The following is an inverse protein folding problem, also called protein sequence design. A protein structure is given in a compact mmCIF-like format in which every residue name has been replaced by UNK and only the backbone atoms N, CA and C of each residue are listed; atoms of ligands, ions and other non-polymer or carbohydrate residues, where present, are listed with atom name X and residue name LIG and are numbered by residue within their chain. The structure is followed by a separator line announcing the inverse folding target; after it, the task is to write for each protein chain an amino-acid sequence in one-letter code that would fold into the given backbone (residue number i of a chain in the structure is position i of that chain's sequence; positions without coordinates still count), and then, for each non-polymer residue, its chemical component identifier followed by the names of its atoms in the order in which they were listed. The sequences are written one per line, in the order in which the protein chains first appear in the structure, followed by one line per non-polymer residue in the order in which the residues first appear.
data_IF_724795373729
#
_entry.id   IF_724795373729
#
_cell.length_a   1.000
_cell.length_b   1.000
_cell.length_c   1.000
_cell.angle_alpha   90.00
_cell.angle_beta   90.00
_cell.angle_gamma   90.00
#
_symmetry.space_group_name_H-M   'P 1'
#
loop_
_entity.id
_entity.type
_entity.pdbx_description
1 polymer ?
#
# COMPACT_ATOMS: atom_id res chain seq x y z
N UNK A 1 7.28 11.04 -22.29
CA UNK A 1 7.83 9.99 -21.98
C UNK A 1 8.84 9.56 -22.07
N UNK A 2 9.31 10.85 -23.33
CA UNK A 2 11.29 10.90 -23.68
C UNK A 2 11.58 10.94 -22.90
N UNK A 3 11.66 11.22 -21.54
CA UNK A 3 12.73 11.67 -20.16
C UNK A 3 12.67 10.58 -19.43
N UNK A 4 11.99 9.08 -19.39
CA UNK A 4 12.26 8.25 -18.83
C UNK A 4 14.11 7.67 -18.76
N UNK A 5 14.41 7.14 -17.85
CA UNK A 5 16.02 6.62 -17.66
C UNK A 5 15.78 5.04 -17.88
N UNK A 6 14.63 4.48 -17.79
CA UNK A 6 14.61 3.32 -17.69
C UNK A 6 13.31 3.00 -18.89
N UNK A 7 13.81 2.07 -20.02
CA UNK A 7 12.82 1.98 -21.01
C UNK A 7 11.41 1.37 -20.15
N UNK A 8 10.49 1.42 -20.66
CA UNK A 8 8.84 0.66 -20.38
C UNK A 8 9.07 -0.55 -20.03
N UNK A 9 9.78 -1.33 -21.01
CA UNK A 9 9.72 -2.97 -20.87
C UNK A 9 10.83 -2.95 -19.89
N UNK A 10 11.84 -2.54 -19.29
CA UNK A 10 13.04 -2.71 -18.09
C UNK A 10 11.95 -2.90 -16.73
N UNK A 11 10.85 -1.61 -17.01
CA UNK A 11 10.41 -1.29 -15.65
C UNK A 11 9.60 -2.48 -14.91
N UNK A 12 8.86 -2.69 -16.74
CA UNK A 12 7.70 -3.93 -16.38
C UNK A 12 8.30 -4.95 -16.21
N UNK A 13 9.51 -5.68 -16.64
CA UNK A 13 10.62 -6.93 -16.18
C UNK A 13 10.43 -6.55 -14.46
N UNK A 14 11.32 -5.64 -14.15
CA UNK A 14 11.71 -5.49 -12.72
C UNK A 14 10.75 -5.52 -11.83
N UNK A 15 8.83 -5.00 -12.46
CA UNK A 15 8.43 -5.04 -11.29
C UNK A 15 7.09 -6.29 -11.61
N UNK A 16 7.63 -6.86 -12.84
CA UNK A 16 7.21 -8.44 -12.55
C UNK A 16 8.11 -9.47 -11.78
N UNK A 17 8.82 -9.17 -11.51
CA UNK A 17 10.09 -9.82 -9.97
C UNK A 17 9.45 -9.51 -8.76
N UNK A 18 9.18 -7.34 -8.87
CA UNK A 18 8.59 -7.75 -7.37
C UNK A 18 7.50 -7.97 -7.13
N UNK A 19 6.36 -8.27 -8.02
CA UNK A 19 5.28 -8.74 -7.77
C UNK A 19 5.44 -10.11 -7.44
N UNK A 20 6.01 -11.11 -7.93
CA UNK A 20 6.11 -12.22 -7.57
C UNK A 20 6.66 -12.29 -5.83
N UNK A 21 8.13 -11.59 -5.42
CA UNK A 21 8.77 -11.68 -3.91
C UNK A 21 7.14 -11.23 -3.32
N UNK A 22 6.45 -9.85 -3.73
CA UNK A 22 5.22 -9.38 -2.71
C UNK A 22 3.58 -10.18 -2.73
N UNK A 23 3.78 -10.69 -3.90
CA UNK A 23 2.34 -11.74 -3.58
C UNK A 23 2.95 -13.08 -2.77
N UNK A 24 3.55 -13.26 -2.97
CA UNK A 24 3.90 -14.53 -1.67
C UNK A 24 3.71 -14.16 -0.05
N UNK A 25 3.71 -12.86 0.20
CA UNK A 25 3.54 -12.47 1.07
C UNK A 25 1.77 -11.13 1.20
N UNK A 26 1.79 -11.22 0.47
CA UNK A 26 0.16 -10.94 0.11
C UNK A 26 0.30 -9.46 0.17
N UNK A 27 1.50 -8.68 0.86
CA UNK A 27 1.39 -7.01 0.49
C UNK A 27 1.84 -6.53 -0.90
N UNK A 28 1.08 -5.63 -0.88
CA UNK A 28 1.03 -4.95 -2.62
C UNK A 28 2.20 -4.62 -3.58
N UNK A 29 3.42 -4.26 -2.99
CA UNK A 29 4.60 -4.10 -3.46
C UNK A 29 4.95 -2.71 -3.83
N UNK A 30 3.87 -2.21 -3.84
CA UNK A 30 4.43 -0.43 -3.86
C UNK A 30 5.47 0.25 -3.28
N UNK A 31 5.28 -0.31 -1.87
CA UNK A 31 6.82 0.54 -0.99
C UNK A 31 8.04 0.01 -2.36
N UNK A 32 8.17 -0.84 -2.84
CA UNK A 32 9.31 -0.76 -4.18
C UNK A 32 9.32 -0.33 -5.58
N UNK A 33 7.38 -0.16 -5.74
CA UNK A 33 7.18 0.79 -7.23
C UNK A 33 7.00 1.62 -6.89
N UNK A 34 6.61 2.73 -5.97
CA UNK A 34 6.97 3.82 -5.86
C UNK A 34 8.60 4.40 -5.97
N UNK A 35 9.55 3.95 -4.95
CA UNK A 35 10.35 4.51 -5.52
C UNK A 35 11.50 4.12 -7.05
N UNK A 36 10.86 3.07 -7.10
CA UNK A 36 11.60 2.38 -8.59
C UNK A 36 10.86 3.30 -9.95
N UNK A 37 9.73 3.76 -10.05
CA UNK A 37 9.15 4.81 -10.90
C UNK A 37 9.63 5.88 -10.77
N UNK A 38 9.78 6.62 -9.54
CA UNK A 38 10.87 7.68 -8.81
C UNK A 38 12.01 8.10 -9.40
N UNK A 39 13.06 7.05 -9.26
CA UNK A 39 13.80 6.67 -9.92
C UNK A 39 14.16 6.76 -11.67
N UNK A 40 13.22 5.70 -12.09
CA UNK A 40 12.67 5.77 -13.66
C UNK A 40 12.40 7.35 -14.47
N UNK A 41 12.29 8.25 -13.42
CA UNK A 41 12.36 9.46 -13.91
C UNK A 41 10.52 9.60 -14.19
N UNK A 42 9.89 8.90 -14.01
CA UNK A 42 8.33 8.94 -13.81
C UNK A 42 8.17 10.52 -13.38
N UNK A 43 7.33 11.16 -14.07
CA UNK A 43 6.29 11.97 -13.57
C UNK A 43 5.64 12.00 -12.45
N UNK A 44 6.30 13.04 -11.54
CA UNK A 44 5.96 12.45 -10.22
C UNK A 44 4.57 12.16 -9.33
N UNK A 45 3.09 12.90 -10.21
CA UNK A 45 2.14 12.77 -10.07
C UNK A 45 1.30 11.44 -10.52
N UNK A 46 1.84 10.82 -11.69
CA UNK A 46 1.69 9.98 -12.12
C UNK A 46 2.35 8.89 -11.07
N UNK A 47 3.19 8.69 -10.58
CA UNK A 47 3.59 7.63 -9.82
C UNK A 47 2.89 6.92 -8.45
N UNK A 48 2.25 8.04 -7.89
CA UNK A 48 0.87 7.50 -6.91
C UNK A 48 -0.15 6.39 -7.50
N UNK A 49 -0.79 6.94 -8.23
CA UNK A 49 -1.98 6.43 -9.18
C UNK A 49 -1.35 4.88 -9.93
N UNK A 50 -0.60 5.20 -10.04
CA UNK A 50 0.56 4.18 -10.77
C UNK A 50 0.62 2.77 -9.71
N UNK A 51 1.15 3.47 -8.49
CA UNK A 51 1.76 2.16 -7.98
C UNK A 51 0.49 1.72 -6.95
N UNK A 52 -0.84 2.68 -6.78
CA UNK A 52 -2.22 2.23 -6.01
C UNK A 52 -2.80 1.36 -7.13
N UNK A 53 -3.03 0.82 -8.47
CA UNK A 53 -3.65 0.40 -9.61
C UNK A 53 -2.67 -1.19 -9.22
N UNK A 54 -1.50 -0.82 -9.21
CA UNK A 54 -0.63 -2.11 -9.09
C UNK A 54 -0.88 -2.89 -8.16
N UNK A 55 -1.37 -2.35 -6.61
CA UNK A 55 -1.58 -2.77 -5.23
C UNK A 55 -2.65 -3.60 -5.12
N UNK A 56 -3.28 -2.62 -6.27
CA UNK A 56 -5.34 -3.43 -6.47
C UNK A 56 -5.06 -5.01 -7.10
N UNK A 57 -4.48 -5.09 -8.18
CA UNK A 57 -4.01 -6.07 -8.99
C UNK A 57 -3.51 -7.20 -7.79
N UNK A 58 -2.80 -6.87 -6.83
CA UNK A 58 -1.62 -7.74 -6.29
C UNK A 58 -2.64 -8.27 -5.20
N UNK A 59 -3.11 -6.96 -4.24
CA UNK A 59 -3.52 -7.48 -3.17
C UNK A 59 -5.19 -8.21 -3.00
N UNK A 60 -5.68 -7.42 -4.46
CA UNK A 60 -7.35 -8.35 -4.56
C UNK A 60 -6.92 -10.10 -4.01
N UNK A 61 -6.19 -10.07 -5.20
CA UNK A 61 -5.99 -11.76 -5.45
C UNK A 61 -5.10 -12.00 -3.81
N UNK A 62 -4.38 -11.77 -3.01
CA UNK A 62 -4.04 -11.73 -1.35
C UNK A 62 -5.26 -11.91 -0.75
N UNK A 63 -6.03 -10.58 -0.53
CA UNK A 63 -7.36 -10.40 0.17
C UNK A 63 -8.28 -12.18 0.06
N UNK A 64 -8.28 -12.41 -1.68
CA UNK A 64 -9.34 -13.49 -1.60
C UNK A 64 -8.63 -14.53 -1.18
N UNK A 65 -7.45 -14.57 -1.20
CA UNK A 65 -6.98 -15.92 -0.81
C UNK A 65 -6.61 -16.08 0.79
N UNK A 66 -6.61 -15.28 1.29
CA UNK A 66 -6.79 -15.36 2.96
C UNK A 66 -8.39 -15.05 3.25
N UNK A 67 -9.08 -14.68 2.57
CA UNK A 67 -10.25 -14.67 2.88
C UNK A 67 -10.82 -16.00 3.03
N UNK A 68 -10.88 -16.90 1.91
CA UNK A 68 -11.08 -17.94 1.39
C UNK A 68 -10.29 -18.87 2.76
N UNK A 69 -9.21 -18.78 2.88
CA UNK A 69 -8.32 -19.73 4.40
C UNK A 69 -9.11 -19.04 5.98
N UNK A 70 -9.76 -18.51 5.55
CA UNK A 70 -10.45 -17.69 7.28
C UNK A 70 -9.81 -16.68 8.19
N UNK A 71 -8.56 -15.95 7.78
CA UNK A 71 -7.83 -15.36 8.51
C UNK A 71 -7.85 -13.73 8.18
N UNK A 72 -9.23 -13.43 7.33
CA UNK A 72 -9.41 -12.36 7.47
C UNK A 72 -10.54 -11.91 8.32
N UNK A 73 -10.13 -11.31 9.25
CA UNK A 73 -10.90 -10.71 10.55
C UNK A 73 -11.53 -9.24 10.29
N UNK A 74 -12.87 -9.25 10.13
CA UNK A 74 -13.20 -7.98 8.97
C UNK A 74 -13.71 -6.63 10.70
N UNK A 75 -14.01 -7.37 12.22
CA UNK A 75 -13.84 -6.86 12.93
C UNK A 75 -12.57 -6.10 13.63
N UNK A 76 -11.59 -7.01 12.98
CA UNK A 76 -9.86 -5.57 13.39
C UNK A 76 -10.10 -5.36 12.45
N UNK A 77 -9.94 -5.41 11.45
CA UNK A 77 -9.57 -4.00 10.02
C UNK A 77 -10.87 -3.30 10.24
N UNK A 78 -11.82 -3.63 10.49
CA UNK A 78 -13.03 -2.51 9.97
C UNK A 78 -12.93 -1.10 11.15
N UNK A 79 -11.79 -1.29 12.40
CA UNK A 79 -11.86 -0.73 13.24
C UNK A 79 -10.97 0.57 12.23
N UNK A 80 -9.61 0.41 11.22
CA UNK A 80 -9.00 0.84 10.87
C UNK A 80 -9.39 1.46 9.45
N UNK A 81 -10.32 0.76 8.64
CA UNK A 81 -10.58 1.30 7.60
C UNK A 81 -11.99 2.16 7.66
N UNK A 82 -12.45 2.62 8.81
CA UNK A 82 -13.32 3.29 9.02
C UNK A 82 -13.02 4.99 8.83
N UNK A 83 -11.92 4.97 9.03
CA UNK A 83 -10.75 6.77 9.14
C UNK A 83 -10.00 6.33 7.66
N UNK A 84 -9.76 5.02 7.54
CA UNK A 84 -8.50 5.40 6.45
C UNK A 84 -8.87 5.01 4.87
N UNK A 85 -10.16 4.70 4.71
CA UNK A 85 -10.62 4.84 3.31
C UNK A 85 -10.77 6.55 3.03
N UNK A 86 -11.48 7.20 4.19
CA UNK A 86 -12.30 8.52 3.78
C UNK A 86 -10.56 9.32 3.67
N UNK A 87 -9.63 8.93 4.30
CA UNK A 87 -8.60 9.59 4.23
C UNK A 87 -7.79 9.51 3.21
N UNK A 88 -7.53 8.35 2.70
CA UNK A 88 -7.00 8.14 1.34
C UNK A 88 -7.42 8.61 0.23
N UNK A 89 -8.85 8.25 0.44
CA UNK A 89 -9.24 9.70 -0.60
C UNK A 89 -9.32 11.23 -0.73
N UNK A 90 -8.88 11.77 0.75
CA UNK A 90 -8.34 13.09 0.62
C UNK A 90 -7.23 12.97 0.39
N UNK A 91 -6.53 12.38 0.87
CA UNK A 91 -5.10 12.39 0.32
C UNK A 91 -4.38 11.96 -1.35
N UNK A 92 -5.38 11.19 -1.94
CA UNK A 92 -5.49 11.60 -3.26
C UNK A 92 -6.06 12.34 -3.51
N UNK A 93 -6.95 13.32 -3.41
CA UNK A 93 -7.69 14.26 -4.01
C UNK A 93 -6.68 15.70 -4.00
N UNK A 94 -5.41 15.59 -2.76
CA UNK A 94 -4.75 16.91 -3.08
C UNK A 94 -3.86 16.72 -3.70
N UNK A 95 -3.38 17.58 -4.05
CA UNK A 95 -2.30 18.01 -5.36
C UNK A 95 -1.20 18.44 -5.00
N UNK A 96 -0.63 17.67 -4.57
CA UNK A 96 1.14 18.10 -3.64
C UNK A 96 2.37 18.54 -4.65
N UNK A 97 3.33 19.49 -4.57
CA UNK A 97 4.08 19.66 -4.95
C UNK A 97 4.94 18.84 -5.18
N UNK A 98 5.86 19.08 -5.85
CA UNK A 98 7.27 18.36 -6.28
C UNK A 98 7.82 17.50 -5.05
N UNK A 99 8.14 18.77 -4.58
CA UNK A 99 9.35 18.91 -3.30
C UNK A 99 8.54 18.34 -1.77
N UNK A 100 7.31 18.41 -1.93
CA UNK A 100 5.97 17.82 -0.42
C UNK A 100 6.28 16.24 -0.98
N UNK A 101 5.81 16.04 -2.45
CA UNK A 101 5.55 14.29 -2.55
C UNK A 101 6.93 13.75 -2.16
N UNK A 102 8.50 14.29 -2.62
CA UNK A 102 9.64 13.27 -2.64
C UNK A 102 9.89 13.12 -1.38
N UNK A 103 9.89 14.57 -0.54
CA UNK A 103 10.07 14.93 0.90
C UNK A 103 8.73 14.00 2.00
N UNK A 104 7.66 13.63 1.56
CA UNK A 104 6.75 12.33 1.99
C UNK A 104 7.27 10.57 1.42
N UNK A 105 7.51 10.63 0.21
CA UNK A 105 8.28 9.33 0.21
C UNK A 105 9.49 8.96 0.84
N UNK A 106 10.22 9.92 0.93
CA UNK A 106 11.43 9.79 1.55
C UNK A 106 11.45 9.41 3.23
N UNK A 107 10.55 9.77 3.39
CA UNK A 107 10.39 9.96 5.22
C UNK A 107 9.37 8.66 5.50
N UNK A 108 8.40 8.11 4.24
CA UNK A 108 7.93 7.00 4.60
C UNK A 108 8.89 6.09 4.07
N UNK A 109 9.80 5.84 3.36
CA UNK A 109 10.70 4.93 2.90
C UNK A 109 11.99 4.86 4.30
N UNK A 110 12.37 6.20 4.95
CA UNK A 110 12.83 6.14 6.15
C UNK A 110 12.41 5.44 7.16
N UNK A 111 11.11 5.59 7.10
CA UNK A 111 10.38 4.66 8.63
C UNK A 111 10.05 3.31 7.87
N UNK A 112 9.82 2.56 6.80
CA UNK A 112 10.13 1.20 6.18
C UNK A 112 11.31 0.65 6.53
N UNK A 113 12.89 1.45 6.65
CA UNK A 113 13.69 1.26 6.32
C UNK A 113 13.73 0.84 8.18
N UNK A 114 13.77 1.92 8.87
CA UNK A 114 13.86 1.40 10.43
C UNK A 114 12.94 0.12 10.76
N UNK A 115 11.96 0.12 10.15
CA UNK A 115 10.59 -0.96 10.75
C UNK A 115 11.81 -2.26 10.57
N UNK A 116 12.57 -2.66 9.33
CA UNK A 116 12.83 -3.63 8.30
C UNK A 116 13.86 -4.06 9.65
N UNK A 117 14.65 -2.99 9.77
CA UNK A 117 15.89 -3.25 10.57
C UNK A 117 15.83 -3.44 11.83
N UNK A 118 14.56 -3.36 12.26
CA UNK A 118 14.54 -3.13 14.24
C UNK A 118 13.89 -4.77 14.43
N UNK A 119 14.96 -5.44 14.61
CA UNK A 119 14.66 -6.86 15.36
C UNK A 119 13.77 -7.07 16.64
N UNK A 120 13.37 -6.40 17.28
CA UNK A 120 12.56 -6.24 18.83
C UNK A 120 11.52 -6.78 18.58
N UNK A 121 11.52 -7.88 19.46
CA UNK A 121 10.11 -8.76 19.84
C UNK A 121 9.43 -8.17 20.56
N UNK A 122 9.38 -6.84 20.42
CA UNK A 122 8.47 -5.62 21.11
C UNK A 122 6.72 -6.30 21.27
N UNK A 123 6.20 -7.40 21.99
CA UNK A 123 4.98 -7.55 22.05
C UNK A 123 4.88 -6.34 23.28
N UNK A 124 4.03 -5.64 22.96
CA UNK A 124 3.70 -4.30 23.84
C UNK A 124 2.23 -5.01 24.43
N UNK A 125 2.01 -6.19 24.86
CA UNK A 125 0.97 -6.52 25.36
C UNK A 125 -0.39 -5.14 26.26
N UNK A 126 -0.33 -3.97 25.53
CA UNK A 126 -1.20 -3.14 26.19
C UNK A 126 -2.39 -3.70 25.58
N UNK A 127 -2.75 -4.20 27.15
CA UNK A 127 -4.77 -4.26 27.15
C UNK A 127 -5.37 -3.01 27.49
N UNK A 128 -5.64 -2.23 26.24
CA UNK A 128 -5.99 -0.94 26.09
C UNK A 128 -7.57 -1.07 26.32
N UNK A 129 -7.92 -0.25 27.16
CA UNK A 129 -9.48 -0.34 27.47
C UNK A 129 -10.77 -0.51 26.05
N UNK A 130 -11.27 -0.99 25.55
CA UNK A 130 -11.91 -0.88 24.18
C UNK A 130 -12.19 0.13 23.54
N UNK A 131 -12.24 1.50 24.44
CA UNK A 131 -12.89 2.90 24.04
C UNK A 131 -11.78 3.32 23.35
N UNK A 132 -10.76 3.10 24.36
CA UNK A 132 -9.20 3.78 23.84
C UNK A 132 -8.62 3.04 22.68
N UNK A 133 -8.99 1.78 22.23
CA UNK A 133 -8.35 1.07 21.24
C UNK A 133 -8.74 0.96 20.20
N UNK A 134 -10.20 1.68 20.36
CA UNK A 134 -11.12 2.45 18.99
C UNK A 134 -10.31 3.72 18.06
N UNK A 135 -10.26 4.60 19.58
CA UNK A 135 -10.11 5.56 19.10
C UNK A 135 -8.48 5.65 18.61
N UNK A 136 -7.56 4.70 19.05
CA UNK A 136 -5.94 4.69 18.34
C UNK A 136 -5.92 4.02 16.91
N UNK A 137 -7.01 3.11 17.20
CA UNK A 137 -7.05 2.51 16.12
C UNK A 137 -8.00 3.38 14.46
N UNK A 138 -8.52 4.29 14.88
CA UNK A 138 -9.21 5.09 13.99
C UNK A 138 -8.11 6.48 13.90
N UNK A 139 -7.43 6.90 14.36
CA UNK A 139 -6.37 7.77 14.72
C UNK A 139 -4.76 7.23 13.78
N UNK A 140 -4.71 6.11 14.07
CA UNK A 140 -3.77 5.56 13.33
C UNK A 140 -3.89 4.88 11.62
N UNK A 141 -5.45 4.74 11.74
CA UNK A 141 -6.11 4.12 10.51
C UNK A 141 -6.20 5.37 9.52
N UNK A 142 -6.24 6.66 10.18
CA UNK A 142 -6.48 8.01 9.50
C UNK A 142 -5.52 8.30 8.70
N UNK A 143 -4.05 8.45 9.79
CA UNK A 143 -2.80 8.70 9.40
C UNK A 143 -2.13 7.72 8.07
N UNK A 144 -2.53 6.68 8.26
CA UNK A 144 -2.15 5.55 7.43
C UNK A 144 -2.69 5.56 6.24
N UNK A 145 -4.05 5.88 6.02
CA UNK A 145 -4.48 6.36 5.03
C UNK A 145 -4.13 7.33 4.02
N UNK A 146 -4.46 8.52 5.50
CA UNK A 146 -3.97 9.84 4.27
C UNK A 146 -2.34 9.76 3.30
N UNK A 147 -1.22 8.98 4.06
CA UNK A 147 -0.59 8.91 3.86
C UNK A 147 -0.45 7.28 2.36
N UNK A 148 -1.22 6.52 2.34
CA UNK A 148 -1.48 5.72 1.58
C UNK A 148 -2.40 6.53 0.17
N UNK A 149 -2.82 7.31 0.47
CA UNK A 149 -3.28 7.90 -0.36
C UNK A 149 -2.52 9.09 -1.23
N UNK A 150 -1.68 9.85 -0.64
CA UNK A 150 -0.58 10.74 -1.10
C UNK A 150 0.22 10.04 -2.00
N UNK A 151 1.15 9.28 -0.88
CA UNK A 151 2.23 8.77 -1.63
C UNK A 151 1.92 7.22 -2.68
N UNK A 152 0.63 7.15 -2.33
CA UNK A 152 0.72 6.20 -3.14
C UNK A 152 1.19 4.22 -2.55
N UNK A 153 2.03 4.48 -1.53
CA UNK A 153 2.41 3.15 -0.86
C UNK A 153 1.13 2.10 -0.41
N UNK A 154 0.15 2.20 -0.05
CA UNK A 154 -0.99 1.59 0.26
C UNK A 154 -1.44 1.48 1.50
N UNK A 155 -0.34 1.68 2.69
CA UNK A 155 -0.16 1.75 4.39
C UNK A 155 -0.21 0.54 5.63
N UNK A 156 -0.67 -0.65 4.59
CA UNK A 156 -0.44 -2.20 5.21
C UNK A 156 0.70 -2.43 5.31
N UNK A 157 1.83 -2.05 4.66
CA UNK A 157 3.41 -2.17 5.08
C UNK A 157 3.33 -1.54 6.93
N UNK A 158 2.49 -0.89 7.12
CA UNK A 158 2.76 -0.06 8.48
C UNK A 158 1.62 -1.05 9.44
N UNK A 159 0.44 -1.01 8.61
CA UNK A 159 -0.18 -1.77 9.12
C UNK A 159 -0.20 -3.33 10.41
N UNK A 160 0.51 -3.71 9.32
CA UNK A 160 0.70 -4.96 10.04
C UNK A 160 1.96 -5.24 11.35
N UNK A 161 3.18 -4.92 11.12
CA UNK A 161 4.01 -4.57 12.45
C UNK A 161 2.82 -3.83 13.75
N UNK A 162 1.78 -2.98 13.63
CA UNK A 162 1.04 -2.55 14.36
C UNK A 162 0.67 -3.67 15.04
N UNK A 163 -0.78 -4.57 13.97
CA UNK A 163 -0.89 -5.71 14.61
C UNK A 163 -0.77 -6.25 15.53
N UNK A 164 0.54 -6.81 15.00
CA UNK A 164 1.53 -7.92 15.45
C UNK A 164 2.13 -6.82 16.88
N UNK A 165 2.67 -5.65 17.01
CA UNK A 165 3.23 -5.30 18.15
C UNK A 165 1.94 -5.10 19.16
N UNK A 166 0.63 -4.82 18.88
CA UNK A 166 0.12 -4.46 19.81
C UNK A 166 -0.77 -5.57 20.38
N UNK A 167 -0.34 -7.10 19.79
CA UNK A 167 -1.23 -8.31 19.79
C UNK A 167 -2.68 -8.46 19.61
N UNK A 168 -2.73 -7.46 18.44
CA UNK A 168 -4.04 -7.38 17.70
C UNK A 168 -4.81 -8.86 16.98
N UNK A 169 -3.95 -9.51 16.59
CA UNK A 169 -4.09 -11.37 15.85
C UNK A 169 -2.47 -11.51 15.55
N UNK A 170 -2.91 -12.37 15.30
CA UNK A 170 -1.45 -13.46 14.73
C UNK A 170 -1.15 -13.32 12.83
N UNK A 171 -0.06 -13.62 13.31
CA UNK A 171 1.23 -13.24 11.87
C UNK A 171 -0.57 -13.30 10.51
N UNK A 172 -0.92 -14.47 10.22
CA UNK A 172 -2.00 -14.56 9.15
C UNK A 172 -2.70 -13.12 9.20
N UNK A 173 -3.68 -13.48 10.39
CA UNK A 173 -4.38 -12.21 10.88
C UNK A 173 -4.12 -11.17 10.13
N UNK A 174 -3.00 -10.60 10.53
CA UNK A 174 -1.95 -9.07 10.15
C UNK A 174 -2.02 -9.17 9.05
N UNK A 175 -1.64 -10.32 8.01
CA UNK A 175 -1.19 -10.03 6.64
C UNK A 175 -2.37 -10.02 5.99
N UNK A 176 -3.06 -10.89 6.58
CA UNK A 176 -4.94 -10.93 5.68
C UNK A 176 -5.27 -9.44 5.73
N UNK A 177 -4.88 -8.45 7.30
CA UNK A 177 -5.62 -7.48 7.64
C UNK A 177 -4.79 -6.08 6.58
N UNK A 178 -3.70 -6.56 6.50
CA UNK A 178 -2.63 -6.11 5.43
C UNK A 178 -3.10 -6.01 4.33
N UNK A 179 -3.58 -7.13 3.73
CA UNK A 179 -3.79 -6.61 2.08
C UNK A 179 -4.74 -6.26 1.85
N UNK A 180 -6.08 -6.68 2.46
CA UNK A 180 -7.46 -5.85 2.71
C UNK A 180 -7.19 -4.31 2.77
N UNK A 181 -6.70 -4.17 4.04
CA UNK A 181 -6.57 -2.45 4.31
C UNK A 181 -5.91 -2.08 3.11
N UNK A 182 -4.41 -2.58 2.32
CA UNK A 182 -4.00 -1.73 1.03
C UNK A 182 -4.86 -1.86 -0.24
N UNK A 183 -5.97 -3.09 -0.52
CA UNK A 183 -7.05 -3.10 -1.50
C UNK A 183 -7.94 -1.81 -0.93
N UNK A 184 -8.61 -1.71 -0.23
CA UNK A 184 -9.59 -0.97 0.00
C UNK A 184 -8.65 0.97 0.23
N UNK A 185 -8.08 0.66 0.87
CA UNK A 185 -6.84 2.32 0.64
C UNK A 185 -6.64 2.81 -0.60
N UNK A 186 -5.71 1.52 -1.76
CA UNK A 186 -5.97 1.95 -2.90
C UNK A 186 -6.71 2.19 -3.47
N UNK A 187 -8.26 1.81 -3.65
CA UNK A 187 -9.31 1.89 -4.56
C UNK A 187 -9.83 3.26 -4.35
N UNK A 188 -9.37 3.98 -2.98
CA UNK A 188 -10.25 4.92 -2.02
C UNK A 188 -8.97 6.10 -2.94
N UNK A 189 -8.23 5.71 -2.74
CA UNK A 189 -7.03 7.01 -2.98
C UNK A 189 -6.77 6.79 -5.14
N UNK A 190 -7.33 5.84 -5.26
CA UNK A 190 -7.16 6.04 -7.39
C UNK A 190 -8.25 7.07 -7.73
N UNK A 191 -9.16 6.44 -6.92
CA UNK A 191 -10.72 7.38 -7.49
C UNK A 191 -10.37 8.63 -7.29
N UNK A 192 -10.00 9.06 -6.37
CA UNK A 192 -9.99 10.40 -6.12
C UNK A 192 -8.97 11.19 -6.87
N UNK A 193 -7.56 10.26 -7.55
CA UNK A 193 -6.78 10.64 -8.56
C UNK A 193 -7.31 10.77 -10.16
N UNK A 194 -8.00 9.57 -9.96
CA UNK A 194 -9.10 9.52 -11.35
C UNK A 194 -9.83 10.74 -11.59
N UNK A 195 -10.42 11.64 -10.53
CA UNK A 195 -11.32 12.47 -10.47
C UNK A 195 -10.39 13.77 -10.78
N UNK A 196 -8.93 13.75 -10.23
CA UNK A 196 -8.37 14.94 -10.08
C UNK A 196 -7.70 14.47 -12.12
N UNK A 197 -7.51 13.36 -12.67
CA UNK A 197 -6.66 13.55 -13.98
C UNK A 197 -5.37 13.25 -13.84
N UNK A 198 -4.66 13.02 -12.55
CA UNK A 198 -3.52 12.67 -12.05
C UNK A 198 -3.17 10.78 -12.50
N UNK A 199 -3.57 10.65 -13.52
CA UNK A 199 -3.45 9.34 -13.96
C UNK A 199 -2.69 9.37 -15.70
N UNK A 200 -1.96 8.68 -15.65
CA UNK A 200 -1.40 8.15 -16.66
C UNK A 200 -2.12 6.70 -17.40
N UNK A 201 -2.69 6.79 -18.15
CA UNK A 201 -3.29 5.12 -18.63
C UNK A 201 -1.98 4.72 -19.82
N UNK A 202 -0.98 5.25 -20.21
CA UNK A 202 -0.13 4.61 -21.16
C UNK A 202 1.31 3.94 -20.53
N UNK A 203 1.46 4.49 -19.48
CA UNK A 203 2.27 3.69 -18.30
C UNK A 203 1.31 2.59 -17.33
N UNK A 204 0.46 3.07 -17.11
CA UNK A 204 -0.61 2.31 -15.90
C UNK A 204 -0.47 0.61 -16.34
N UNK A 205 -1.33 0.65 -17.74
CA UNK A 205 -1.56 -0.75 -18.48
C UNK A 205 -0.86 -1.62 -18.76
N UNK A 206 0.75 -1.31 -19.38
CA UNK A 206 1.91 -2.27 -19.35
C UNK A 206 2.25 -3.29 -18.21
N UNK A 207 2.50 -1.99 -17.10
CA UNK A 207 2.70 -2.26 -16.18
C UNK A 207 1.63 -3.09 -15.19
N UNK A 208 0.36 -3.13 -15.62
CA UNK A 208 -0.45 -3.85 -14.54
C UNK A 208 -0.67 -5.16 -15.70
N UNK A 209 -0.36 -5.09 -16.92
CA UNK A 209 -0.32 -6.28 -17.66
C UNK A 209 0.60 -6.95 -17.21
N UNK A 210 2.09 -7.05 -16.58
CA UNK A 210 3.30 -7.28 -16.65
C UNK A 210 3.09 -7.97 -15.13
N UNK A 211 2.60 -7.25 -14.06
CA UNK A 211 1.93 -7.59 -12.60
C UNK A 211 0.77 -8.81 -12.54
N UNK A 212 -0.22 -8.76 -13.38
CA UNK A 212 -1.21 -9.75 -13.65
C UNK A 212 -0.73 -11.33 -14.08
N UNK A 213 -0.21 -11.05 -15.01
CA UNK A 213 0.49 -12.11 -16.08
C UNK A 213 1.24 -13.26 -14.75
N UNK A 214 1.80 -12.31 -13.89
CA UNK A 214 2.70 -13.10 -12.84
C UNK A 214 1.98 -13.77 -11.47
N UNK A 215 0.72 -12.38 -11.06
CA UNK A 215 -0.55 -12.97 -9.79
C UNK A 215 -1.08 -14.21 -10.69
N UNK A 216 -1.27 -14.67 -11.37
CA UNK A 216 -1.95 -15.64 -12.13
C UNK A 216 -1.19 -17.02 -11.93
N UNK A 217 0.00 -16.83 -11.82
CA UNK A 217 0.58 -18.28 -12.61
C UNK A 217 0.83 -18.65 -10.88
N UNK A 218 0.77 -17.93 -9.82
CA UNK A 218 1.48 -17.81 -8.81
C UNK A 218 -0.27 -18.38 -7.37
N UNK A 219 -1.06 -18.80 -8.52
CA UNK A 219 -2.46 -19.61 -7.39
C UNK A 219 -2.20 -21.06 -8.20
#
# INVERSE_FOLDING_TARGET
MDEMIIPLIGLAAIFFIVALLYSSVGLGGASSYVPMLALAGVYYEWIPSTALMLNIAVTLIGSINYWKQGHLRMKLIGMFLLSSMPMSYLGGAIALDKEVFYLLLWVTLVFVAIRIYWKGELRLEFKLHPKSQLFVSLLLGAVLGFVSGTVGIGGGIYLVPLIILFGLGTEQEAAASGAAFILLNSMAGLVARFQRGAVSLELMLPLLVAVLALSLIHI
#
